data_IF_518779979065
#
_entry.id   IF_518779979065
#
_cell.length_a   1.000
_cell.length_b   1.000
_cell.length_c   1.000
_cell.angle_alpha   90.00
_cell.angle_beta   90.00
_cell.angle_gamma   90.00
#
_symmetry.space_group_name_H-M   'P 1'
#
loop_
_entity.id
_entity.type
_entity.pdbx_description
1 polymer ?
#
# COMPACT_ATOMS: atom_id res chain seq x y z
N UNK A 1 2.48 17.55 -21.42
CA UNK A 1 2.98 17.26 -20.07
C UNK A 1 2.17 16.40 -19.17
N UNK A 2 1.99 15.15 -18.93
CA UNK A 2 1.01 14.26 -18.18
C UNK A 2 0.83 14.92 -16.60
N UNK A 3 -0.23 14.86 -16.55
CA UNK A 3 -0.58 14.82 -15.30
C UNK A 3 -0.48 14.11 -14.34
N UNK A 4 -0.29 14.23 -12.79
CA UNK A 4 -0.07 12.53 -11.69
C UNK A 4 -1.55 11.93 -12.10
N UNK A 5 -1.29 10.80 -11.57
CA UNK A 5 -2.96 9.33 -11.81
C UNK A 5 -3.16 10.04 -10.34
N UNK A 6 -4.25 9.90 -10.22
CA UNK A 6 -5.09 10.44 -9.21
C UNK A 6 -4.55 8.90 -8.60
N UNK A 7 -5.06 9.47 -6.93
CA UNK A 7 -4.83 7.70 -6.19
C UNK A 7 -5.54 7.40 -5.46
N UNK A 8 -7.02 6.66 -5.42
CA UNK A 8 -7.83 6.02 -4.64
C UNK A 8 -7.79 4.84 -3.88
N UNK A 9 -8.58 4.85 -2.75
CA UNK A 9 -8.05 3.48 -1.89
C UNK A 9 -9.38 3.26 -2.08
N UNK A 10 -9.51 1.57 -2.03
CA UNK A 10 -10.38 0.84 -1.70
C UNK A 10 -11.27 0.95 -0.46
N UNK A 11 -12.42 0.43 -0.19
CA UNK A 11 -12.73 0.37 1.37
C UNK A 11 -11.91 -0.73 2.08
N UNK A 12 -11.95 -2.12 1.04
CA UNK A 12 -10.79 -2.99 1.60
C UNK A 12 -9.65 -2.70 2.16
N UNK A 13 -8.79 -1.34 0.72
CA UNK A 13 -7.75 -1.20 1.57
C UNK A 13 -7.78 -0.67 2.58
N UNK A 14 -8.71 0.67 2.71
CA UNK A 14 -8.54 1.27 3.85
C UNK A 14 -8.64 0.78 5.24
N UNK A 15 -9.61 -0.31 5.32
CA UNK A 15 -9.69 -0.87 6.36
C UNK A 15 -8.37 -1.50 6.83
N UNK A 16 -7.81 -2.21 5.51
CA UNK A 16 -6.20 -3.14 5.75
C UNK A 16 -5.32 -2.11 6.38
N UNK A 17 -5.13 -0.42 6.29
CA UNK A 17 -4.28 0.27 6.01
C UNK A 17 -4.60 0.66 8.36
N UNK A 18 -5.77 1.13 8.22
CA UNK A 18 -6.43 1.30 9.59
C UNK A 18 -5.83 0.11 10.72
N UNK A 19 -6.19 -1.50 10.38
CA UNK A 19 -5.63 -2.22 10.83
C UNK A 19 -4.78 -2.62 11.29
N UNK A 20 -3.27 -2.37 10.02
CA UNK A 20 -2.48 -2.32 10.33
C UNK A 20 -1.76 -1.70 11.30
N UNK A 21 -1.83 -0.14 11.12
CA UNK A 21 -1.46 0.80 12.10
C UNK A 21 -2.11 0.34 13.23
N UNK A 22 -3.26 0.30 13.63
CA UNK A 22 -3.74 0.21 15.42
C UNK A 22 -2.98 -1.16 15.30
N UNK A 23 -2.32 -2.19 14.48
CA UNK A 23 -1.18 -3.07 15.52
C UNK A 23 -0.43 -2.71 15.81
N UNK A 24 0.21 -1.74 14.93
CA UNK A 24 1.38 -1.02 15.38
C UNK A 24 1.07 0.20 16.44
N UNK A 25 0.37 0.72 16.56
CA UNK A 25 0.13 1.27 17.98
C UNK A 25 0.10 0.28 19.03
N UNK A 26 -0.48 -0.50 19.08
CA UNK A 26 -0.53 -1.76 20.40
C UNK A 26 1.15 -2.50 20.24
N UNK A 27 1.44 -2.97 19.57
CA UNK A 27 2.53 -3.56 19.47
C UNK A 27 4.21 -3.24 19.53
N UNK A 28 3.90 -1.97 18.74
CA UNK A 28 5.10 -1.15 18.46
C UNK A 28 5.05 -0.09 18.74
N UNK A 29 6.31 0.80 18.55
CA UNK A 29 6.58 2.39 19.15
C UNK A 29 5.66 3.14 18.14
N UNK A 30 6.10 4.35 18.87
CA UNK A 30 5.27 5.21 17.78
C UNK A 30 6.09 5.74 16.55
N UNK A 31 7.46 5.51 16.72
CA UNK A 31 8.05 5.08 15.43
C UNK A 31 7.76 4.56 14.36
N UNK A 32 7.45 3.57 14.93
CA UNK A 32 7.06 2.13 13.90
C UNK A 32 5.81 3.03 13.10
N UNK A 33 4.82 3.72 13.97
CA UNK A 33 3.78 4.04 13.24
C UNK A 33 4.09 5.39 12.07
N UNK A 34 5.03 5.93 12.26
CA UNK A 34 4.84 7.48 11.71
C UNK A 34 5.76 6.78 10.76
N UNK A 35 6.86 5.88 10.69
CA UNK A 35 7.21 5.12 9.35
C UNK A 35 6.51 4.76 8.42
N UNK A 36 5.54 3.89 8.74
CA UNK A 36 4.64 3.47 8.31
C UNK A 36 3.54 4.50 7.53
N UNK A 37 3.16 5.32 8.23
CA UNK A 37 2.58 6.53 7.22
C UNK A 37 3.00 7.38 5.95
N UNK A 38 4.27 7.70 6.56
CA UNK A 38 5.33 7.93 5.53
C UNK A 38 5.43 7.02 4.68
N UNK A 39 5.69 5.80 4.39
CA UNK A 39 6.13 5.13 3.49
C UNK A 39 4.69 4.70 2.91
N UNK A 40 3.05 5.21 3.30
CA UNK A 40 2.17 5.50 2.79
C UNK A 40 2.47 6.38 1.72
N UNK A 41 2.68 7.40 2.35
CA UNK A 41 2.62 8.89 1.49
C UNK A 41 3.56 8.60 0.35
N UNK A 42 4.64 8.41 0.88
CA UNK A 42 5.43 7.91 -0.66
C UNK A 42 5.52 6.87 -1.63
N UNK A 43 4.43 5.99 -1.26
CA UNK A 43 4.22 5.16 -1.96
C UNK A 43 3.01 5.76 -2.97
N UNK A 44 2.20 6.65 -2.42
CA UNK A 44 0.91 7.41 -3.36
C UNK A 44 1.52 8.59 -4.28
N UNK A 45 2.69 9.17 -3.84
CA UNK A 45 3.48 9.88 -4.75
C UNK A 45 4.11 9.21 -5.63
N UNK A 46 4.95 8.05 -5.11
CA UNK A 46 4.91 7.11 -6.28
C UNK A 46 4.35 6.66 -7.41
N UNK A 47 3.71 6.33 -6.98
CA UNK A 47 2.66 5.75 -8.32
C UNK A 47 1.66 6.83 -9.09
N UNK A 48 1.51 8.52 -8.01
CA UNK A 48 0.87 9.07 -9.29
C UNK A 48 1.76 9.37 -10.02
N UNK A 49 2.95 9.28 -9.59
CA UNK A 49 3.88 9.76 -11.00
C UNK A 49 4.52 8.48 -11.59
N UNK A 50 4.02 7.73 -11.34
CA UNK A 50 5.25 6.68 -12.17
C UNK A 50 3.99 5.13 -11.85
N UNK A 51 2.87 5.05 -11.84
CA UNK A 51 2.18 3.66 -11.94
C UNK A 51 2.82 2.17 -12.65
N UNK A 52 3.70 2.47 -13.41
CA UNK A 52 3.86 1.25 -13.92
C UNK A 52 5.40 0.91 -13.22
N UNK A 53 6.12 1.49 -12.20
CA UNK A 53 7.12 1.32 -11.17
C UNK A 53 6.78 -0.24 -10.80
N UNK A 54 6.30 -0.22 -10.36
CA UNK A 54 6.13 -1.81 -9.28
C UNK A 54 5.65 -3.08 -10.50
N UNK A 55 6.53 -3.87 -9.98
CA UNK A 55 5.77 -5.21 -11.24
C UNK A 55 4.48 -5.89 -11.12
N UNK A 56 3.55 -6.34 -11.85
CA UNK A 56 2.53 -7.08 -11.84
C UNK A 56 2.86 -7.98 -10.93
N UNK A 57 1.96 -8.53 -9.95
CA UNK A 57 1.47 -9.74 -9.19
C UNK A 57 1.69 -10.90 -10.73
N UNK A 58 2.35 -11.63 -9.72
CA UNK A 58 2.57 -13.10 -10.63
C UNK A 58 1.59 -14.04 -10.64
N UNK A 59 0.43 -13.78 -9.93
CA UNK A 59 -0.60 -14.93 -9.45
C UNK A 59 -1.95 -14.01 -10.21
N UNK A 60 -1.95 -12.59 -10.64
CA UNK A 60 -3.18 -12.28 -11.21
C UNK A 60 -2.17 -10.39 -11.79
N UNK A 61 -2.54 -10.71 -13.43
CA UNK A 61 -2.66 -9.76 -14.25
C UNK A 61 -3.09 -8.46 -13.76
N UNK A 62 -2.56 -7.52 -14.31
CA UNK A 62 -2.92 -6.13 -13.80
C UNK A 62 -2.63 -5.60 -12.19
N UNK A 63 -2.92 -6.66 -11.54
CA UNK A 63 -2.66 -6.33 -10.38
C UNK A 63 -0.76 -6.19 -10.18
N UNK A 64 -0.53 -4.66 -9.64
CA UNK A 64 0.62 -4.84 -9.44
C UNK A 64 0.75 -4.86 -7.65
N UNK A 65 2.13 -5.28 -7.72
CA UNK A 65 2.53 -5.30 -6.18
C UNK A 65 3.43 -4.51 -5.97
N UNK A 66 3.52 -3.90 -4.83
CA UNK A 66 4.37 -2.80 -4.15
C UNK A 66 5.04 -3.50 -2.91
N UNK A 67 6.06 -3.94 -2.95
CA UNK A 67 6.62 -3.62 -1.38
C UNK A 67 7.37 -2.84 -1.02
N UNK A 68 7.03 -1.84 -0.57
CA UNK A 68 7.31 -0.76 0.02
C UNK A 68 7.85 -0.85 1.09
N UNK A 69 8.09 -1.80 1.90
CA UNK A 69 9.15 -2.19 2.79
C UNK A 69 9.06 -3.66 3.57
N UNK A 70 10.05 -4.17 3.92
CA UNK A 70 10.57 -5.61 3.80
C UNK A 70 8.61 -6.17 4.87
N UNK A 71 8.32 -6.08 5.43
CA UNK A 71 6.95 -6.06 5.95
C UNK A 71 5.79 -6.40 5.24
N UNK A 72 5.60 -4.87 4.96
CA UNK A 72 4.51 -4.31 3.86
C UNK A 72 4.39 -4.49 2.46
N UNK A 73 3.48 -4.80 1.77
CA UNK A 73 3.08 -5.01 0.45
C UNK A 73 1.14 -4.61 0.27
N UNK A 74 1.56 -3.35 -0.71
CA UNK A 74 0.43 -2.80 -0.92
C UNK A 74 0.25 -3.26 -2.79
N UNK A 75 -1.14 -3.61 -2.75
CA UNK A 75 -1.44 -3.98 -3.80
C UNK A 75 -2.64 -3.06 -4.67
N UNK A 76 -2.29 -2.93 -5.95
CA UNK A 76 -3.09 -1.68 -6.95
C UNK A 76 -3.07 -1.65 -8.57
N UNK A 77 -4.11 -1.30 -8.58
CA UNK A 77 -4.09 -1.53 -10.56
C UNK A 77 -4.28 -0.09 -10.97
N UNK A 78 -3.66 0.11 -12.19
CA UNK A 78 -4.03 1.74 -12.96
C UNK A 78 -4.96 1.35 -13.94
N UNK A 79 -5.61 2.48 -14.22
CA UNK A 79 -6.15 2.92 -15.61
C UNK A 79 -5.75 4.33 -15.93
N UNK A 80 -6.12 5.07 -16.46
CA UNK A 80 -5.57 5.75 -17.89
C UNK A 80 -5.67 7.26 -17.02
N UNK A 81 -6.15 7.44 -16.24
CA UNK A 81 -5.36 8.47 -15.14
C UNK A 81 -5.94 8.64 -13.68
N UNK A 82 -6.14 7.00 -13.37
CA UNK A 82 -6.49 6.54 -12.05
C UNK A 82 -5.34 5.61 -11.44
N UNK A 83 -5.08 5.17 -10.29
CA UNK A 83 -4.61 4.61 -9.28
C UNK A 83 -5.37 3.91 -8.22
N UNK A 84 -5.75 2.78 -8.61
CA UNK A 84 -7.01 2.29 -7.39
C UNK A 84 -6.06 0.80 -6.48
N UNK A 85 -5.74 1.53 -5.48
CA UNK A 85 -5.35 0.69 -4.24
C UNK A 85 -6.06 -0.30 -3.37
N UNK A 86 -6.05 -1.48 -4.01
CA UNK A 86 -6.93 -2.64 -3.66
C UNK A 86 -6.95 -3.47 -2.45
N UNK A 87 -5.72 -3.77 -1.97
CA UNK A 87 -5.82 -3.94 -0.23
C UNK A 87 -3.91 -3.82 -0.09
N UNK A 88 -4.12 -4.39 1.25
CA UNK A 88 -2.72 -3.68 1.83
C UNK A 88 -2.81 -5.06 2.91
N UNK A 89 -1.07 -5.48 2.90
CA UNK A 89 -0.58 -6.48 4.26
C UNK A 89 0.51 -6.12 4.56
N UNK A 90 0.65 -6.66 6.22
CA UNK A 90 1.96 -6.47 6.73
C UNK A 90 2.57 -7.81 7.19
N UNK A 91 3.10 -8.43 6.90
CA UNK A 91 3.71 -9.19 7.81
C UNK A 91 4.29 -9.41 9.29
N UNK A 92 3.66 -8.69 9.75
CA UNK A 92 3.99 -8.65 11.59
C UNK A 92 2.29 -9.02 12.01
N UNK A 93 1.33 -8.77 11.31
CA UNK A 93 0.26 -8.73 11.64
C UNK A 93 -0.52 -9.83 11.14
N UNK A 94 0.38 -10.81 10.33
CA UNK A 94 0.11 -12.06 9.89
C UNK A 94 0.39 -13.07 11.07
N UNK A 95 1.59 -12.81 11.91
CA UNK A 95 1.46 -13.23 13.00
C UNK A 95 0.77 -13.59 14.17
N UNK A 96 0.19 -12.61 14.03
CA UNK A 96 -0.78 -12.85 15.42
C UNK A 96 -2.21 -13.37 15.28
N UNK A 97 -2.38 -13.87 14.15
CA UNK A 97 -3.11 -14.80 13.58
C UNK A 97 -3.07 -15.89 13.66
N UNK A 98 -2.02 -16.49 13.98
CA UNK A 98 -1.73 -17.94 13.73
C UNK A 98 -1.57 -19.03 15.18
#
# INVERSE_FOLDING_TARGET
MDRPYEVEWTKRSLLNAIAIKNYLIVKFTKKEVSKFESLLRQFELTVSNFPTLYPESKSQRHLRRAVIHKNTTVYYIFDKNKVTVIAMKDNRQKKASS
#
